data_IF_329809484941
#
_entry.id   IF_329809484941
#
_cell.length_a   1.000
_cell.length_b   1.000
_cell.length_c   1.000
_cell.angle_alpha   90.00
_cell.angle_beta   90.00
_cell.angle_gamma   90.00
#
_symmetry.space_group_name_H-M   'P 1'
#
loop_
_entity.id
_entity.type
_entity.pdbx_description
1 polymer ?
#
# COMPACT_ATOMS: atom_id res chain seq x y z
N UNK A 1 6.74 -3.68 -2.90
CA UNK A 1 6.51 -5.03 -3.21
C UNK A 1 5.78 -4.23 -4.75
N UNK A 2 4.88 -3.21 -5.04
CA UNK A 2 4.36 -2.79 -5.72
C UNK A 2 5.10 -2.51 -7.21
N UNK A 3 5.63 -1.40 -6.69
CA UNK A 3 6.99 -1.06 -8.00
C UNK A 3 7.73 -2.31 -8.37
N UNK A 4 8.42 -3.37 -7.57
CA UNK A 4 8.91 -4.40 -8.14
C UNK A 4 8.13 -5.33 -9.02
N UNK A 5 6.77 -5.73 -9.14
CA UNK A 5 5.70 -6.11 -9.57
C UNK A 5 5.67 -5.62 -11.44
N UNK A 6 5.28 -4.09 -11.05
CA UNK A 6 5.12 -3.58 -12.27
C UNK A 6 6.22 -3.26 -12.98
N UNK A 7 7.22 -3.14 -12.56
CA UNK A 7 9.07 -3.28 -13.09
C UNK A 7 9.01 -4.64 -13.76
N UNK A 8 8.64 -5.76 -13.29
CA UNK A 8 8.51 -7.49 -13.60
C UNK A 8 7.63 -8.03 -14.61
N UNK A 9 6.67 -6.85 -14.25
CA UNK A 9 5.71 -7.27 -15.75
C UNK A 9 5.70 -6.19 -16.82
N UNK A 10 6.08 -5.06 -17.20
CA UNK A 10 6.97 -4.23 -17.81
C UNK A 10 8.22 -4.57 -18.53
N UNK A 11 8.98 -5.85 -18.00
CA UNK A 11 10.42 -6.80 -18.35
C UNK A 11 9.18 -7.62 -18.63
N UNK A 12 8.32 -8.24 -18.72
CA UNK A 12 7.85 -9.61 -19.56
C UNK A 12 7.03 -9.39 -20.31
N UNK A 13 6.33 -7.85 -20.55
CA UNK A 13 5.80 -7.56 -21.93
C UNK A 13 7.05 -7.28 -22.90
N UNK A 14 7.95 -6.44 -22.57
CA UNK A 14 9.66 -6.66 -23.22
C UNK A 14 9.88 -8.01 -24.13
N UNK A 15 10.38 -9.04 -23.15
CA UNK A 15 10.95 -10.33 -23.12
C UNK A 15 9.75 -10.91 -24.32
N UNK A 16 8.64 -10.75 -23.89
CA UNK A 16 7.25 -11.60 -24.74
C UNK A 16 7.63 -11.10 -26.33
N UNK A 17 7.48 -9.62 -26.47
CA UNK A 17 7.56 -8.82 -27.93
C UNK A 17 9.11 -9.71 -28.51
N UNK A 18 10.46 -9.10 -27.70
CA UNK A 18 11.56 -9.29 -28.57
C UNK A 18 11.61 -11.14 -28.35
N UNK A 19 11.13 -12.11 -27.64
CA UNK A 19 10.62 -13.72 -27.91
C UNK A 19 10.30 -13.84 -29.08
N UNK A 20 9.02 -13.16 -29.21
CA UNK A 20 8.22 -13.53 -30.36
C UNK A 20 9.01 -13.07 -31.61
N UNK A 21 9.51 -11.53 -31.71
CA UNK A 21 10.15 -11.14 -33.09
C UNK A 21 11.58 -12.31 -33.36
N UNK A 22 12.65 -12.74 -32.44
CA UNK A 22 13.28 -13.73 -32.21
C UNK A 22 13.60 -14.53 -31.13
N UNK A 23 13.16 -15.59 -31.52
CA UNK A 23 13.02 -16.32 -30.35
C UNK A 23 14.12 -17.17 -29.69
N UNK A 24 15.27 -16.96 -30.47
CA UNK A 24 16.73 -17.70 -30.21
C UNK A 24 17.17 -16.60 -29.24
N UNK A 25 16.62 -15.12 -29.27
CA UNK A 25 17.32 -13.81 -28.41
C UNK A 25 16.67 -14.28 -26.36
N UNK A 26 15.92 -14.19 -26.11
CA UNK A 26 15.43 -14.88 -24.78
C UNK A 26 16.19 -16.26 -24.50
N UNK A 27 15.26 -17.03 -25.45
CA UNK A 27 16.28 -18.99 -25.06
C UNK A 27 17.18 -19.14 -26.35
N UNK A 28 18.34 -18.31 -26.13
CA UNK A 28 19.61 -18.18 -26.33
C UNK A 28 20.42 -19.55 -26.28
N UNK A 29 20.37 -20.05 -25.26
CA UNK A 29 20.56 -22.12 -24.51
C UNK A 29 19.67 -22.61 -25.22
N UNK A 30 19.14 -22.61 -26.47
CA UNK A 30 18.20 -23.59 -26.82
C UNK A 30 18.63 -24.18 -28.53
N UNK A 31 18.96 -24.80 -28.82
CA UNK A 31 18.63 -25.64 -30.04
C UNK A 31 17.72 -24.86 -31.21
N UNK A 32 16.91 -25.46 -30.38
CA UNK A 32 15.55 -25.25 -31.68
C UNK A 32 14.50 -24.26 -30.54
N UNK A 33 14.80 -23.06 -30.74
CA UNK A 33 13.78 -22.37 -29.36
C UNK A 33 12.18 -21.96 -31.01
N UNK A 34 11.10 -22.63 -30.35
CA UNK A 34 10.11 -22.53 -31.03
C UNK A 34 9.18 -21.41 -30.11
N UNK A 35 8.40 -20.70 -30.45
CA UNK A 35 7.75 -19.97 -30.29
C UNK A 35 6.63 -20.51 -29.30
N UNK A 36 6.11 -21.63 -29.39
CA UNK A 36 5.35 -21.95 -28.48
C UNK A 36 5.69 -22.16 -27.02
N UNK A 37 7.33 -22.34 -27.07
CA UNK A 37 7.93 -22.12 -25.49
C UNK A 37 7.96 -20.59 -24.90
N UNK A 38 7.86 -19.93 -25.70
CA UNK A 38 7.94 -18.85 -25.32
C UNK A 38 6.40 -18.10 -24.63
N UNK A 39 5.33 -18.56 -25.97
CA UNK A 39 4.30 -18.13 -24.91
C UNK A 39 4.30 -18.96 -23.61
N UNK A 40 4.28 -20.19 -23.43
CA UNK A 40 4.28 -20.56 -22.13
C UNK A 40 5.20 -20.42 -20.98
N UNK A 41 6.00 -20.04 -21.21
CA UNK A 41 6.98 -19.28 -20.02
C UNK A 41 6.51 -18.01 -19.92
N UNK A 42 6.16 -17.53 -20.50
CA UNK A 42 5.55 -15.97 -20.83
C UNK A 42 3.80 -16.22 -19.50
N UNK A 43 2.86 -16.94 -19.98
CA UNK A 43 2.09 -17.07 -19.41
C UNK A 43 2.27 -17.73 -17.97
N UNK A 44 3.18 -18.13 -17.41
CA UNK A 44 4.00 -18.39 -15.94
C UNK A 44 4.38 -17.35 -15.77
N UNK A 45 5.03 -16.62 -16.39
CA UNK A 45 5.90 -15.47 -16.41
C UNK A 45 4.47 -14.29 -15.15
N UNK A 46 3.80 -14.00 -16.24
CA UNK A 46 1.97 -12.84 -15.98
C UNK A 46 1.62 -13.55 -15.14
N UNK A 47 1.92 -15.28 -14.68
CA UNK A 47 1.15 -15.65 -12.94
C UNK A 47 2.18 -15.07 -11.75
N UNK A 48 3.32 -14.97 -12.27
CA UNK A 48 4.17 -14.65 -11.48
C UNK A 48 3.88 -12.81 -10.79
N UNK A 49 3.73 -12.33 -12.27
CA UNK A 49 3.68 -11.01 -11.38
C UNK A 49 1.94 -10.56 -11.39
N UNK A 50 0.75 -11.20 -11.54
CA UNK A 50 -0.21 -11.12 -11.25
C UNK A 50 -0.25 -11.54 -9.89
N UNK A 51 0.36 -12.66 -9.06
CA UNK A 51 0.66 -13.23 -7.43
C UNK A 51 1.18 -11.96 -6.99
N UNK A 52 2.66 -11.83 -7.67
CA UNK A 52 3.44 -10.05 -6.77
C UNK A 52 2.23 -9.18 -6.46
N UNK A 53 1.83 -8.86 -7.65
CA UNK A 53 0.92 -7.68 -7.49
C UNK A 53 -0.32 -7.86 -6.84
N UNK A 54 -0.72 -8.55 -6.54
CA UNK A 54 -1.86 -8.83 -5.77
C UNK A 54 -1.48 -8.89 -4.26
N UNK A 55 -0.44 -9.05 -3.60
CA UNK A 55 -0.15 -9.37 -2.59
C UNK A 55 0.47 -8.18 -2.51
N UNK A 56 1.14 -7.41 -3.25
CA UNK A 56 1.91 -5.18 -2.97
C UNK A 56 -0.03 -4.87 -3.11
N UNK A 57 -0.42 -5.50 -3.74
CA UNK A 57 -1.71 -4.14 -3.66
C UNK A 57 -2.61 -3.87 -2.23
N UNK A 58 -2.69 -5.80 -1.82
CA UNK A 58 -3.45 -6.00 -0.64
C UNK A 58 -2.47 -4.87 0.65
N UNK A 59 -1.14 -5.03 0.41
CA UNK A 59 -0.15 -4.20 1.69
C UNK A 59 -0.16 -3.30 1.20
N UNK A 60 -0.35 -2.01 0.53
CA UNK A 60 -0.80 -0.86 0.04
C UNK A 60 -2.02 -0.31 0.46
N UNK A 61 -2.83 -1.25 0.68
CA UNK A 61 -4.43 -0.83 1.14
C UNK A 61 -3.98 -0.91 3.04
N UNK A 62 -3.70 -1.68 3.40
CA UNK A 62 -3.30 -2.20 4.97
C UNK A 62 -2.28 -0.65 5.42
N UNK A 63 -1.17 -0.72 4.21
CA UNK A 63 -0.52 0.64 4.70
C UNK A 63 -0.95 1.97 4.59
N UNK A 64 -1.95 1.87 4.18
CA UNK A 64 -3.21 3.42 3.41
C UNK A 64 -4.20 3.44 5.12
N UNK A 65 -4.73 2.39 5.05
CA UNK A 65 -5.42 2.28 6.58
C UNK A 65 -4.83 2.29 7.44
N UNK A 66 -3.57 1.90 7.27
CA UNK A 66 -2.61 1.95 9.27
C UNK A 66 -2.11 3.99 8.83
N UNK A 67 -2.33 4.09 7.81
CA UNK A 67 -1.98 5.63 7.72
C UNK A 67 -2.97 6.70 7.92
N UNK A 68 -4.44 5.93 7.86
CA UNK A 68 -5.07 7.09 7.91
C UNK A 68 -5.09 7.45 9.40
N UNK A 69 -4.87 8.79 9.71
CA UNK A 69 -5.01 9.11 10.96
C UNK A 69 -6.50 9.57 11.44
N UNK A 70 -6.88 8.35 12.35
CA UNK A 70 -7.25 8.23 13.71
C UNK A 70 -6.30 8.99 14.91
N UNK A 71 -7.00 10.67 14.81
CA UNK A 71 -7.05 10.85 15.65
C UNK A 71 -7.41 12.68 15.14
N UNK A 72 -8.47 12.91 14.66
CA UNK A 72 -9.48 14.37 15.38
C UNK A 72 -9.39 13.87 17.21
N UNK A 73 -8.38 14.35 17.60
CA UNK A 73 -8.34 15.15 18.75
C UNK A 73 -8.69 16.47 18.52
N UNK A 74 -9.91 16.81 18.48
CA UNK A 74 -10.86 17.67 18.65
C UNK A 74 -10.70 17.66 19.92
N UNK A 75 -10.03 18.97 20.64
CA UNK A 75 -9.99 18.92 22.33
C UNK A 75 -11.14 18.85 22.54
N UNK A 76 -11.75 18.36 23.56
CA UNK A 76 -13.24 18.25 24.15
C UNK A 76 -12.59 19.56 25.25
N UNK A 77 -13.41 20.79 25.10
CA UNK A 77 -12.82 21.86 25.53
C UNK A 77 -13.25 21.48 27.53
N UNK A 78 -12.16 21.68 28.06
CA UNK A 78 -12.36 21.88 29.69
C UNK A 78 -13.33 22.71 29.71
N UNK A 79 -14.42 22.30 30.55
CA UNK A 79 -15.18 23.26 31.02
C UNK A 79 -14.22 24.33 32.00
N UNK A 80 -14.63 25.34 32.27
CA UNK A 80 -13.93 26.74 32.70
C UNK A 80 -14.38 26.27 34.20
N UNK A 81 -13.44 26.55 35.21
CA UNK A 81 -13.87 26.53 36.49
C UNK A 81 -14.65 27.55 36.49
N UNK A 82 -16.12 26.85 37.69
CA UNK A 82 -16.91 27.45 37.89
C UNK A 82 -16.69 28.83 38.94
N UNK A 83 -16.87 30.05 38.90
CA UNK A 83 -16.56 30.78 40.28
C UNK A 83 -17.49 29.46 41.57
N UNK A 84 -16.62 29.62 42.53
CA UNK A 84 -16.71 29.08 43.86
C UNK A 84 -17.96 30.64 44.10
N UNK A 85 -18.70 30.35 44.98
CA UNK A 85 -19.11 31.85 45.58
C UNK A 85 -18.26 31.93 46.62
N UNK A 86 -17.92 33.04 46.81
CA UNK A 86 -17.20 33.52 47.73
C UNK A 86 -18.70 33.83 49.28
N UNK A 87 -18.40 33.21 50.44
CA UNK A 87 -18.88 33.02 51.40
C UNK A 87 -19.36 34.74 52.01
N UNK A 88 -20.69 34.58 51.99
CA UNK A 88 -21.14 36.49 52.37
C UNK A 88 -20.78 36.53 53.93
N UNK A 89 -20.05 37.68 54.39
CA UNK A 89 -19.88 37.94 55.66
C UNK A 89 -20.88 37.53 56.54
N UNK A 90 -20.21 36.71 57.44
CA UNK A 90 -21.47 36.24 58.80
C UNK A 90 -21.43 37.76 59.31
N UNK A 91 -22.40 38.00 60.15
CA UNK A 91 -22.74 39.30 60.37
C UNK A 91 -22.40 38.84 62.14
N UNK A 92 -21.74 39.79 62.31
CA UNK A 92 -21.26 39.65 63.64
C UNK A 92 -22.46 39.70 64.66
N UNK A 93 -22.57 39.05 65.43
CA UNK A 93 -23.79 39.32 67.09
C UNK A 93 -23.17 40.52 67.79
N UNK A 94 -24.18 41.45 68.22
CA UNK A 94 -23.85 42.36 68.36
C UNK A 94 -23.38 42.73 70.09
N UNK A 95 -21.85 43.54 69.92
CA UNK A 95 -21.61 44.50 71.52
C UNK A 95 -21.25 45.60 70.99
#
# INVERSE_FOLDING_TARGET
MVTAAINLGVFTLVFFIFGMIKPKWPLFFLNKPDRFIIIVITTIMIMVVATLFGEGHRQHLLEQQSRSPVSDRVPVPTPAPVPVPTPAPVPTPGQ
#
